data_IF_104949376907
#
_entry.id   IF_104949376907
#
_cell.length_a   1.000
_cell.length_b   1.000
_cell.length_c   1.000
_cell.angle_alpha   90.00
_cell.angle_beta   90.00
_cell.angle_gamma   90.00
#
_symmetry.space_group_name_H-M   'P 1'
#
loop_
_entity.id
_entity.type
_entity.pdbx_description
1 polymer ?
#
# COMPACT_ATOMS: atom_id res chain seq x y z
N UNK A 1 -1.10 -6.06 13.72
CA UNK A 1 -0.56 -4.85 12.95
C UNK A 1 -1.45 -3.76 11.81
N UNK A 2 -1.34 -2.79 11.92
CA UNK A 2 -2.15 -1.68 11.12
C UNK A 2 -1.57 -1.10 10.05
N UNK A 3 -2.03 -1.32 9.00
CA UNK A 3 -1.55 -0.87 7.10
C UNK A 3 -2.73 0.15 7.13
N UNK A 4 -1.52 1.11 6.37
CA UNK A 4 -2.98 2.10 6.17
C UNK A 4 -2.24 2.99 4.32
N UNK A 5 -2.82 2.26 3.18
CA UNK A 5 -3.08 2.58 2.00
C UNK A 5 -3.08 4.16 2.09
N UNK A 6 -2.46 4.70 1.33
CA UNK A 6 -2.97 6.32 1.16
C UNK A 6 -2.60 6.51 -1.09
N UNK A 7 -3.54 7.23 -1.60
CA UNK A 7 -3.52 8.46 -2.48
C UNK A 7 -3.92 9.56 -2.56
N UNK A 8 -4.20 10.11 -3.44
CA UNK A 8 -4.94 11.77 -3.23
C UNK A 8 -6.75 11.45 -2.65
N UNK A 9 -7.47 10.47 -4.05
CA UNK A 9 -8.91 11.00 -3.84
C UNK A 9 -9.43 9.23 -2.43
N UNK A 10 -8.73 9.03 -2.35
CA UNK A 10 -8.79 7.45 -1.61
C UNK A 10 -10.46 6.67 -2.11
N UNK A 11 -10.67 6.80 -3.75
CA UNK A 11 -11.58 6.43 -4.68
C UNK A 11 -11.18 5.28 -5.69
N UNK A 12 -9.70 5.22 -5.42
CA UNK A 12 -9.24 3.95 -6.71
C UNK A 12 -7.96 3.72 -5.81
N UNK A 13 -6.71 3.63 -5.97
CA UNK A 13 -5.52 2.89 -5.60
C UNK A 13 -5.51 2.52 -4.44
N UNK A 14 -5.41 3.67 -3.27
CA UNK A 14 -5.39 3.03 -2.03
C UNK A 14 -6.39 2.24 -1.34
N UNK A 15 -7.76 2.46 -1.55
CA UNK A 15 -8.96 1.27 -1.49
C UNK A 15 -8.95 0.19 -2.64
N UNK A 16 -8.30 0.14 -3.71
CA UNK A 16 -8.21 -0.88 -4.19
C UNK A 16 -6.73 -1.85 -3.39
N UNK A 17 -5.81 -0.38 -3.16
CA UNK A 17 -4.39 -1.73 -2.79
C UNK A 17 -5.00 -2.60 -1.20
N UNK A 18 -5.92 -1.94 -0.49
CA UNK A 18 -6.57 -2.56 0.85
C UNK A 18 -6.46 -3.36 0.43
N UNK A 19 -7.76 -3.77 -0.59
CA UNK A 19 -8.84 -4.79 -0.20
C UNK A 19 -7.98 -6.16 -1.13
N UNK A 20 -7.26 -5.59 -1.91
CA UNK A 20 -6.53 -6.46 -2.70
C UNK A 20 -5.15 -7.74 -1.78
N UNK A 21 -4.88 -6.34 -0.85
CA UNK A 21 -4.09 -6.80 0.19
C UNK A 21 -4.80 -7.80 1.11
N UNK A 22 -5.88 -7.30 1.67
CA UNK A 22 -6.52 -8.20 2.25
C UNK A 22 -7.12 -9.72 1.30
N UNK A 23 -7.25 -9.65 0.83
CA UNK A 23 -7.60 -10.90 -0.21
C UNK A 23 -6.25 -11.89 -0.81
N UNK A 24 -5.56 -11.38 -0.71
CA UNK A 24 -3.81 -12.11 -0.94
C UNK A 24 -3.20 -12.76 1.00
N UNK A 25 -3.71 -11.76 1.73
CA UNK A 25 -3.35 -12.38 3.68
C UNK A 25 -3.99 -13.84 3.47
N UNK A 26 -5.70 -13.72 2.65
CA UNK A 26 -5.86 -14.74 3.17
C UNK A 26 -6.72 -15.44 4.78
N UNK A 27 -6.36 -16.12 4.86
CA UNK A 27 -6.46 -16.74 6.05
C UNK A 27 -5.99 -16.03 7.57
N UNK A 28 -4.47 -15.44 7.07
CA UNK A 28 -4.03 -14.58 8.00
C UNK A 28 -4.62 -12.77 8.33
N UNK A 29 -5.35 -12.44 7.39
CA UNK A 29 -5.80 -10.93 6.70
C UNK A 29 -6.51 -10.44 8.57
N UNK A 30 -7.15 -11.41 9.01
CA UNK A 30 -7.94 -11.12 10.41
C UNK A 30 -6.89 -10.77 11.82
N UNK A 31 -5.40 -10.66 11.37
CA UNK A 31 -4.00 -9.90 12.25
C UNK A 31 -3.94 -8.84 12.10
N UNK A 32 -4.29 -8.36 10.81
CA UNK A 32 -4.43 -6.82 10.41
C UNK A 32 -5.34 -6.35 10.32
N UNK A 33 -5.00 -4.87 10.90
CA UNK A 33 -6.08 -3.91 10.09
C UNK A 33 -6.03 -3.08 9.25
N UNK A 34 -6.45 -3.30 7.98
CA UNK A 34 -5.98 -2.52 6.59
C UNK A 34 -7.10 -1.25 6.63
N UNK A 35 -6.60 -0.45 6.25
CA UNK A 35 -7.06 0.51 6.28
C UNK A 35 -6.95 1.44 5.15
N UNK A 36 -7.63 2.82 4.49
CA UNK A 36 -6.90 3.46 3.64
C UNK A 36 -7.51 5.16 3.66
N UNK A 37 -6.87 5.52 3.22
CA UNK A 37 -6.88 7.25 2.97
C UNK A 37 -6.52 7.82 1.98
N UNK A 38 -6.91 9.65 2.11
CA UNK A 38 -6.91 9.88 0.76
C UNK A 38 -6.54 11.58 1.30
N UNK A 39 -4.61 11.93 0.52
CA UNK A 39 -4.59 13.52 0.90
C UNK A 39 -5.55 14.59 0.69
N UNK A 40 -6.53 14.19 -0.63
CA UNK A 40 -7.53 15.31 -0.90
C UNK A 40 -8.92 15.07 -1.19
N UNK A 41 -8.97 13.52 -0.19
CA UNK A 41 -10.08 13.00 -0.80
C UNK A 41 -11.33 13.92 0.46
N UNK A 42 -12.37 13.60 -0.48
CA UNK A 42 -13.87 13.82 0.24
C UNK A 42 -14.75 12.96 0.82
N UNK A 43 -14.54 12.77 1.99
CA UNK A 43 -15.50 11.58 2.76
C UNK A 43 -17.07 11.47 2.40
N UNK A 44 -16.56 10.09 2.51
CA UNK A 44 -17.74 9.10 2.30
C UNK A 44 -18.41 9.20 1.04
N UNK A 45 -17.63 9.06 0.02
CA UNK A 45 -17.52 8.37 -1.56
C UNK A 45 -17.54 7.13 -1.33
N UNK A 46 -17.68 6.63 -2.26
CA UNK A 46 -17.53 5.14 -3.12
C UNK A 46 -16.32 5.36 -3.50
N UNK A 47 -15.95 4.11 -3.66
CA UNK A 47 -15.04 3.55 -4.87
C UNK A 47 -15.67 3.98 -6.36
N UNK A 48 -14.88 4.72 -7.13
CA UNK A 48 -14.90 4.43 -8.37
C UNK A 48 -15.43 3.26 -9.42
N UNK A 49 -16.25 3.70 -9.62
CA UNK A 49 -16.31 2.23 -10.72
C UNK A 49 -15.95 1.07 -11.37
N UNK A 50 -15.39 1.88 -12.19
CA UNK A 50 -13.95 1.39 -12.78
C UNK A 50 -12.77 0.52 -11.77
N UNK A 51 -12.64 1.17 -10.69
CA UNK A 51 -11.50 0.77 -9.63
C UNK A 51 -12.35 -0.25 -9.15
N UNK A 52 -13.58 -0.29 -8.31
CA UNK A 52 -14.54 -0.93 -7.80
C UNK A 52 -14.25 -2.83 -8.68
N UNK A 53 -14.73 -2.59 -10.06
CA UNK A 53 -14.92 -3.46 -11.56
C UNK A 53 -13.28 -4.32 -10.76
N UNK A 54 -12.11 -3.64 -10.57
CA UNK A 54 -10.88 -4.15 -10.48
C UNK A 54 -10.65 -4.81 -9.17
N UNK A 55 -11.05 -4.22 -8.08
CA UNK A 55 -10.83 -5.07 -6.76
C UNK A 55 -12.08 -6.27 -6.48
N UNK A 56 -13.03 -6.28 -7.16
CA UNK A 56 -14.02 -7.26 -7.11
C UNK A 56 -13.44 -8.72 -8.28
N UNK A 57 -12.44 -8.08 -9.42
CA UNK A 57 -11.71 -9.22 -10.10
C UNK A 57 -10.65 -9.90 -9.47
N UNK A 58 -10.19 -9.35 -8.40
CA UNK A 58 -8.90 -9.31 -7.28
C UNK A 58 -9.17 -10.09 -6.35
N UNK A 59 -9.65 -10.04 -5.92
CA UNK A 59 -10.85 -10.82 -5.12
C UNK A 59 -11.31 -9.55 -3.25
N UNK A 60 -11.37 -8.39 -3.55
CA UNK A 60 -11.62 -7.68 -2.86
C UNK A 60 -12.84 -6.90 -2.90
N UNK A 61 -13.39 -6.30 -1.79
CA UNK A 61 -15.08 -6.03 -1.66
C UNK A 61 -15.13 -4.40 -1.70
N UNK A 62 -15.45 -3.87 -2.85
CA UNK A 62 -15.45 -2.78 -2.42
C UNK A 62 -17.14 -2.04 -1.85
N UNK A 63 -18.14 -3.25 -1.53
CA UNK A 63 -19.45 -2.60 -1.04
C UNK A 63 -18.93 -1.49 -0.15
N UNK A 64 -18.25 -1.87 0.98
CA UNK A 64 -18.47 -1.03 2.39
C UNK A 64 -17.48 -0.18 2.25
N UNK A 65 -17.03 0.17 1.03
CA UNK A 65 -15.90 0.96 1.06
C UNK A 65 -16.43 2.49 1.27
N UNK A 66 -15.71 3.38 2.18
CA UNK A 66 -16.30 4.82 2.00
C UNK A 66 -14.91 5.78 2.11
N UNK A 67 -14.66 6.47 0.98
CA UNK A 67 -13.46 7.53 1.42
C UNK A 67 -13.26 8.14 2.57
N UNK A 68 -12.27 8.54 3.13
CA UNK A 68 -11.60 9.36 4.10
C UNK A 68 -10.85 10.61 3.83
N UNK A 69 -10.75 11.56 4.50
CA UNK A 69 -9.22 12.32 4.46
C UNK A 69 -8.47 12.09 5.45
N UNK A 70 -7.52 12.05 4.94
CA UNK A 70 -5.57 11.75 5.51
C UNK A 70 -5.71 12.93 7.02
N UNK A 71 -5.89 12.59 7.66
CA UNK A 71 -5.60 13.26 9.36
C UNK A 71 -4.15 12.75 9.80
N UNK A 72 -3.24 13.56 10.48
CA UNK A 72 -2.71 13.47 11.57
C UNK A 72 -2.52 12.17 12.39
N UNK A 73 -3.79 11.92 13.15
CA UNK A 73 -3.82 10.72 13.55
C UNK A 73 -3.74 9.26 12.87
N UNK A 74 -4.54 9.74 11.36
CA UNK A 74 -4.88 8.17 11.39
C UNK A 74 -3.55 8.31 10.57
N UNK A 75 -2.72 8.89 9.90
CA UNK A 75 -1.14 8.30 9.59
C UNK A 75 -0.10 8.28 10.79
N UNK A 76 -0.51 8.74 11.79
CA UNK A 76 0.56 8.25 13.24
C UNK A 76 -0.09 6.97 13.96
N UNK A 77 -1.35 6.71 13.71
CA UNK A 77 -1.50 5.11 14.22
C UNK A 77 -1.04 3.75 13.44
N UNK A 78 -1.08 4.34 12.29
CA UNK A 78 -0.17 3.16 11.27
C UNK A 78 0.82 2.41 11.66
N UNK A 79 1.40 1.33 11.43
CA UNK A 79 2.55 0.35 11.93
C UNK A 79 2.88 0.37 10.28
N UNK A 80 2.37 0.18 9.37
CA UNK A 80 2.84 0.55 7.70
C UNK A 80 2.32 1.24 6.97
N UNK A 81 2.87 2.63 6.63
CA UNK A 81 2.25 3.24 5.53
C UNK A 81 2.53 3.15 3.76
N UNK A 82 1.50 2.84 3.13
CA UNK A 82 1.70 2.29 1.33
C UNK A 82 1.14 3.15 0.97
N UNK A 83 2.03 4.14 -0.34
CA UNK A 83 1.60 5.32 -0.61
C UNK A 83 1.72 4.46 -2.24
N UNK A 84 0.34 5.14 -2.89
CA UNK A 84 0.29 5.37 -4.30
C UNK A 84 1.75 5.98 -4.57
N UNK A 85 1.63 6.90 -4.45
CA UNK A 85 3.21 8.30 -5.18
C UNK A 85 3.96 8.28 -3.91
N UNK A 86 4.79 9.19 -4.07
CA UNK A 86 5.92 9.27 -3.46
C UNK A 86 5.65 10.85 -2.90
N UNK A 87 4.67 11.53 -4.03
CA UNK A 87 4.05 12.54 -3.52
C UNK A 87 3.52 12.68 -2.30
N UNK A 88 2.48 11.29 -2.29
CA UNK A 88 1.43 10.97 -1.28
C UNK A 88 2.63 10.77 0.30
N UNK A 89 3.54 10.14 0.04
CA UNK A 89 4.89 9.70 0.82
C UNK A 89 5.21 10.77 1.37
N UNK A 90 5.42 12.17 0.46
CA UNK A 90 6.01 13.45 1.52
C UNK A 90 4.51 14.25 1.97
N UNK A 91 3.86 13.85 1.80
CA UNK A 91 2.53 14.24 2.47
C UNK A 91 2.36 13.67 3.81
N UNK A 92 2.67 12.48 3.88
CA UNK A 92 2.42 11.81 4.85
C UNK A 92 3.35 12.10 6.11
N UNK A 93 5.04 12.00 5.31
CA UNK A 93 5.48 12.38 6.43
C UNK A 93 5.29 13.83 7.41
N UNK A 94 4.98 14.90 6.55
CA UNK A 94 4.67 16.26 6.66
C UNK A 94 3.70 16.18 7.50
N UNK A 95 2.82 15.36 7.61
CA UNK A 95 1.40 15.42 8.16
C UNK A 95 2.16 14.49 9.93
N UNK A 96 2.89 13.37 9.49
CA UNK A 96 2.89 12.59 10.65
C UNK A 96 4.58 12.10 10.56
N UNK A 97 5.72 13.42 10.95
CA UNK A 97 6.81 13.08 11.04
C UNK A 97 7.62 11.43 11.11
N UNK A 98 6.67 11.34 12.36
CA UNK A 98 7.55 9.68 12.91
C UNK A 98 7.01 8.46 11.93
N UNK A 99 6.37 9.12 11.11
CA UNK A 99 5.78 8.00 10.09
C UNK A 99 6.87 7.68 9.16
N UNK A 100 7.54 8.64 8.93
CA UNK A 100 8.62 8.58 7.77
C UNK A 100 9.88 7.09 7.72
N UNK A 101 9.82 6.48 8.73
CA UNK A 101 10.58 5.28 8.84
C UNK A 101 9.49 3.92 8.63
N UNK A 102 8.38 4.49 8.67
CA UNK A 102 7.34 3.36 8.08
C UNK A 102 6.73 3.44 6.99
N UNK A 103 6.88 4.46 6.19
CA UNK A 103 6.04 5.33 5.10
C UNK A 103 6.72 5.08 3.77
N UNK A 104 6.38 4.38 3.12
CA UNK A 104 6.85 3.74 1.58
C UNK A 104 5.64 3.96 0.56
N UNK A 105 6.36 4.08 -0.78
CA UNK A 105 5.47 3.39 -1.61
C UNK A 105 5.64 2.46 -1.66
N UNK A 106 3.97 1.51 -2.19
CA UNK A 106 3.95 0.24 -2.65
C UNK A 106 4.58 -0.39 -3.26
N UNK A 107 5.60 0.30 -4.54
CA UNK A 107 6.21 -0.15 -5.23
C UNK A 107 7.31 -0.50 -4.52
N UNK A 108 8.18 0.69 -4.12
CA UNK A 108 9.42 0.69 -3.29
C UNK A 108 9.22 -0.23 -2.09
N UNK A 109 8.28 -0.49 -1.18
CA UNK A 109 8.02 -1.43 0.06
C UNK A 109 8.33 -2.97 -0.98
N UNK A 110 8.00 -3.46 -2.27
CA UNK A 110 8.11 -4.36 -2.32
C UNK A 110 9.30 -4.68 -3.83
N UNK A 111 9.75 -3.26 -3.88
CA UNK A 111 11.24 -3.34 -4.83
C UNK A 111 11.86 -3.81 -3.45
N UNK A 112 12.13 -3.18 -2.58
CA UNK A 112 13.38 -3.76 -1.33
C UNK A 112 12.97 -5.10 -0.91
N UNK A 113 11.62 -5.51 -0.78
CA UNK A 113 11.33 -6.43 -0.38
C UNK A 113 12.13 -7.89 -1.23
N UNK A 114 11.68 -7.56 -2.65
CA UNK A 114 12.75 -8.44 -3.52
C UNK A 114 13.90 -8.59 -3.82
N UNK A 115 14.30 -7.30 -3.30
CA UNK A 115 16.14 -7.50 -3.10
C UNK A 115 16.61 -7.56 -2.13
N UNK A 116 15.99 -8.46 -0.83
CA UNK A 116 16.44 -8.80 0.28
C UNK A 116 17.30 -10.52 0.21
N UNK A 117 18.32 -10.97 0.63
CA UNK A 117 18.35 -11.99 0.55
C UNK A 117 17.62 -12.55 1.66
N UNK A 118 17.56 -14.23 1.61
CA UNK A 118 17.31 -14.84 2.38
C UNK A 118 17.54 -14.80 4.19
N UNK A 119 19.13 -14.77 4.21
CA UNK A 119 19.67 -13.98 5.14
C UNK A 119 19.49 -12.92 6.17
N UNK A 120 18.49 -12.05 5.93
CA UNK A 120 18.52 -10.80 5.64
C UNK A 120 17.41 -10.69 6.79
N UNK A 121 16.22 -11.85 6.39
CA UNK A 121 15.07 -12.01 7.10
C UNK A 121 15.40 -13.26 7.85
N UNK A 122 16.31 -13.74 8.10
CA UNK A 122 16.51 -15.12 8.98
C UNK A 122 15.85 -15.09 10.38
N UNK A 123 16.80 -13.84 10.99
CA UNK A 123 15.65 -13.07 12.29
C UNK A 123 14.70 -12.47 12.45
N UNK A 124 13.76 -12.49 11.50
CA UNK A 124 12.32 -11.69 11.35
C UNK A 124 11.30 -12.67 11.48
N UNK A 125 10.59 -12.34 12.76
CA UNK A 125 9.78 -12.93 13.32
C UNK A 125 8.39 -12.62 13.52
N UNK A 126 8.34 -11.02 13.43
CA UNK A 126 6.65 -10.84 13.35
C UNK A 126 6.68 -9.60 11.95
N UNK A 127 5.56 -8.99 11.75
CA UNK A 127 5.11 -8.09 10.91
C UNK A 127 5.85 -6.96 11.12
N UNK A 128 6.43 -6.19 12.39
CA UNK A 128 6.47 -4.96 12.62
C UNK A 128 8.38 -5.12 12.52
N UNK A 129 8.23 -6.41 12.76
CA UNK A 129 10.16 -6.24 12.40
C UNK A 129 10.18 -6.61 11.07
N UNK A 130 9.52 -7.26 10.58
CA UNK A 130 9.71 -7.27 8.74
C UNK A 130 9.56 -5.77 8.36
N UNK A 131 8.84 -5.13 8.73
CA UNK A 131 8.84 -3.37 8.25
C UNK A 131 9.88 -2.76 8.69
N UNK A 132 10.21 -2.99 9.91
CA UNK A 132 11.57 -2.63 10.39
C UNK A 132 12.94 -2.62 9.49
N UNK A 133 13.44 -4.03 9.37
CA UNK A 133 14.10 -4.76 8.44
C UNK A 133 14.17 -3.78 7.01
N UNK A 134 12.93 -3.74 6.02
CA UNK A 134 12.68 -2.95 4.87
C UNK A 134 13.32 -1.74 5.33
N UNK A 135 13.06 -1.30 6.18
CA UNK A 135 12.88 0.29 6.37
C UNK A 135 14.56 0.96 6.34
N UNK A 136 15.42 -0.48 7.28
CA UNK A 136 17.09 -0.75 7.33
C UNK A 136 17.78 -0.34 6.05
N UNK A 137 17.10 -1.28 5.44
CA UNK A 137 17.82 -2.14 4.05
C UNK A 137 17.70 -0.83 3.08
N UNK A 138 16.72 -0.48 3.25
CA UNK A 138 15.72 0.35 1.85
C UNK A 138 16.86 1.24 0.85
N UNK A 139 17.88 1.49 2.00
CA UNK A 139 19.50 2.15 1.15
C UNK A 139 20.11 1.60 0.31
N UNK A 140 20.35 0.08 0.62
CA UNK A 140 20.98 -0.77 0.39
C UNK A 140 20.60 -1.56 -1.00
N UNK A 141 19.67 -1.48 -1.11
CA UNK A 141 18.74 -1.85 -2.54
C UNK A 141 18.88 -0.57 -3.59
N UNK A 142 19.16 -1.07 -4.73
CA UNK A 142 19.15 0.17 -6.03
C UNK A 142 18.21 0.75 -6.13
N UNK A 143 17.74 2.01 -6.17
CA UNK A 143 17.06 2.74 -6.47
C UNK A 143 16.68 2.10 -7.99
N UNK A 144 15.10 2.48 -8.65
CA UNK A 144 14.91 2.38 -9.54
C UNK A 144 15.57 3.45 -10.96
N UNK A 145 15.86 3.35 -12.16
CA UNK A 145 16.47 4.49 -13.22
C UNK A 145 15.76 5.42 -13.19
N UNK A 146 14.29 5.43 -13.33
CA UNK A 146 13.29 6.73 -12.73
C UNK A 146 12.95 6.37 -11.48
N UNK A 147 13.02 7.28 -10.82
CA UNK A 147 12.50 7.54 -9.53
C UNK A 147 10.79 7.34 -9.52
N UNK A 148 10.20 7.87 -10.59
CA UNK A 148 8.46 7.83 -10.98
C UNK A 148 8.44 6.23 -10.51
N UNK A 149 9.42 5.59 -11.48
CA UNK A 149 9.20 3.51 -11.36
C UNK A 149 8.69 3.32 -9.90
N UNK A 150 9.15 3.67 -9.24
CA UNK A 150 8.40 3.60 -7.09
C UNK A 150 7.01 4.31 -7.10
N UNK A 151 6.32 5.03 -8.53
CA UNK A 151 4.99 5.82 -8.27
C UNK A 151 4.13 4.51 -8.97
N UNK A 152 2.74 4.45 -8.65
CA UNK A 152 1.61 3.95 -9.27
C UNK A 152 0.96 5.14 -10.30
N UNK A 153 0.65 4.95 -11.48
CA UNK A 153 -0.52 5.68 -11.90
C UNK A 153 -1.43 5.95 -11.54
N UNK A 154 -1.91 7.39 -11.72
CA UNK A 154 -3.25 7.47 -11.52
C UNK A 154 -4.34 7.34 -13.05
N UNK A 155 -4.95 6.42 -12.74
CA UNK A 155 -6.11 6.09 -13.21
C UNK A 155 -7.68 6.44 -13.56
N UNK A 156 -7.54 7.56 -12.26
CA UNK A 156 -9.09 8.18 -12.14
C UNK A 156 -9.09 9.09 -13.49
N UNK A 157 -10.35 9.00 -13.85
CA UNK A 157 -10.92 9.05 -15.42
C UNK A 157 -10.09 8.55 -16.28
N UNK A 158 -9.96 7.73 -16.59
CA UNK A 158 -8.66 7.20 -17.61
C UNK A 158 -9.86 6.01 -18.01
N UNK A 159 -9.23 5.12 -19.11
CA UNK A 159 -9.77 4.39 -19.63
C UNK A 159 -10.37 3.02 -18.23
N UNK A 160 -10.64 1.90 -18.91
CA UNK A 160 -10.91 0.66 -18.15
C UNK A 160 -8.96 -0.18 -18.60
N UNK A 161 -9.38 -0.14 -19.61
CA UNK A 161 -7.78 -0.68 -19.69
C UNK A 161 -6.47 -0.14 -19.25
N UNK A 162 -6.44 1.14 -19.06
CA UNK A 162 -5.89 1.84 -18.13
C UNK A 162 -5.98 1.09 -16.06
N UNK A 163 -7.48 1.49 -16.14
CA UNK A 163 -7.54 0.86 -14.51
C UNK A 163 -7.18 -0.59 -14.12
N UNK A 164 -7.38 -1.24 -15.16
CA UNK A 164 -7.02 -2.87 -15.39
C UNK A 164 -5.40 -2.93 -15.03
N UNK A 165 -4.54 -2.30 -16.13
CA UNK A 165 -3.03 -2.11 -15.98
C UNK A 165 -2.29 -1.61 -14.78
N UNK A 166 -2.96 -0.51 -14.08
CA UNK A 166 -2.77 -0.25 -12.92
C UNK A 166 -2.86 -1.51 -11.58
N UNK A 167 -4.11 -1.65 -11.54
CA UNK A 167 -4.21 -2.89 -10.72
C UNK A 167 -3.53 -4.13 -11.30
N UNK A 168 -3.06 -4.27 -12.17
CA UNK A 168 -2.39 -5.66 -12.37
C UNK A 168 -0.72 -5.16 -11.74
N UNK A 169 -0.35 -4.06 -12.20
CA UNK A 169 0.41 -3.34 -11.08
C UNK A 169 0.56 -3.53 -9.62
N UNK A 170 -0.31 -2.82 -8.93
CA UNK A 170 -0.75 -2.78 -8.10
C UNK A 170 -0.86 -4.49 -7.14
N UNK A 171 -1.34 -5.58 -7.56
CA UNK A 171 -1.74 -6.69 -7.32
C UNK A 171 -0.07 -7.41 -7.58
N UNK A 172 0.90 -7.33 -8.32
CA UNK A 172 1.96 -7.63 -8.28
C UNK A 172 2.94 -7.58 -7.24
N UNK A 173 2.80 -6.66 -7.26
CA UNK A 173 3.34 -5.75 -5.79
C UNK A 173 2.80 -6.19 -4.55
N UNK A 174 1.58 -6.08 -4.18
CA UNK A 174 1.19 -6.52 -3.21
C UNK A 174 1.08 -8.56 -2.90
N UNK A 175 1.45 -8.95 -4.02
CA UNK A 175 2.11 -10.32 -3.67
C UNK A 175 2.61 -10.49 -3.28
N UNK A 176 4.07 -10.10 -3.19
CA UNK A 176 5.12 -10.01 -2.69
C UNK A 176 5.12 -9.52 -1.45
N UNK A 177 4.51 -8.37 -0.93
CA UNK A 177 4.02 -8.41 0.45
C UNK A 177 3.22 -9.16 1.22
N UNK A 178 2.70 -9.33 0.87
CA UNK A 178 1.76 -10.41 0.99
C UNK A 178 2.64 -11.70 1.53
N UNK A 179 2.86 -12.49 0.66
CA UNK A 179 3.99 -13.40 0.55
C UNK A 179 4.92 -13.10 2.41
N UNK A 180 5.69 -12.06 2.41
CA UNK A 180 6.48 -11.50 3.07
C UNK A 180 5.88 -11.57 4.56
N UNK A 181 4.66 -11.11 4.51
CA UNK A 181 3.81 -10.97 5.57
C UNK A 181 3.54 -12.22 6.36
N UNK A 182 3.05 -13.35 5.38
CA UNK A 182 2.36 -14.47 5.84
C UNK A 182 3.37 -15.40 6.54
N UNK A 183 4.75 -15.02 5.98
CA UNK A 183 5.86 -16.17 6.09
C UNK A 183 6.21 -15.56 7.84
N UNK A 184 5.45 -14.25 8.43
CA UNK A 184 6.39 -13.90 9.50
C UNK A 184 4.79 -14.07 10.13
N UNK A 185 3.38 -14.11 10.55
CA UNK A 185 2.49 -13.69 10.78
C UNK A 185 2.04 -15.09 12.28
#
# INVERSE_FOLDING_TARGET
MRILFVCSGNICRSPLGAQVLEARLGSVASSYVIESAGTIAQDDMAMDGAAAAQSVRLGGDPSAHRSRYLTESIAAGADLVLTAERSHRADVVRLAPRAAKRAFTIKQFARVLDGLEPSDLADVHSPEALVERVARLRGTVAPPADPADDDVDDPYRRSESTHARVADEIDRALTLIADALRAVA
#
